data_IF_610811094489
#
_entry.id   IF_610811094489
#
_cell.length_a   1.000
_cell.length_b   1.000
_cell.length_c   1.000
_cell.angle_alpha   90.00
_cell.angle_beta   90.00
_cell.angle_gamma   90.00
#
_symmetry.space_group_name_H-M   'P 1'
#
loop_
_entity.id
_entity.type
_entity.pdbx_description
1 polymer ?
#
# COMPACT_ATOMS: atom_id res chain seq x y z
N UNK A 1 -23.28 -8.78 16.77
CA UNK A 1 -22.17 -9.76 18.15
C UNK A 1 -21.12 -8.80 18.24
N UNK A 2 -20.84 -8.31 19.79
CA UNK A 2 -19.61 -7.50 19.92
C UNK A 2 -19.09 -8.40 19.72
N UNK A 3 -17.91 -7.93 18.79
CA UNK A 3 -16.39 -8.07 18.33
C UNK A 3 -15.22 -7.85 19.64
N UNK A 4 -14.86 -8.87 19.77
CA UNK A 4 -13.98 -9.10 20.67
C UNK A 4 -12.76 -8.17 20.78
N UNK A 5 -12.59 -7.22 22.10
CA UNK A 5 -11.65 -6.27 21.64
C UNK A 5 -10.19 -6.24 21.04
N UNK A 6 -9.89 -7.36 20.63
CA UNK A 6 -8.68 -7.45 19.85
C UNK A 6 -8.95 -8.22 19.11
N UNK A 7 -9.90 -8.24 18.20
CA UNK A 7 -10.08 -8.94 16.67
C UNK A 7 -9.68 -8.23 15.60
N UNK A 8 -9.23 -6.61 16.23
CA UNK A 8 -8.05 -6.23 15.23
C UNK A 8 -7.14 -6.86 14.71
N UNK A 9 -6.62 -7.63 15.83
CA UNK A 9 -5.28 -7.58 15.82
C UNK A 9 -4.89 -8.49 14.25
N UNK A 10 -6.01 -9.47 14.48
CA UNK A 10 -6.24 -10.78 13.25
C UNK A 10 -5.49 -10.04 11.73
N UNK A 11 -6.42 -8.98 11.69
CA UNK A 11 -6.30 -8.41 10.18
C UNK A 11 -4.84 -7.58 10.21
N UNK A 12 -4.56 -7.02 11.09
CA UNK A 12 -3.11 -6.33 11.22
C UNK A 12 -2.31 -7.25 11.47
N UNK A 13 -2.33 -8.59 11.59
CA UNK A 13 -1.24 -9.40 11.78
C UNK A 13 -1.49 -10.38 10.38
N UNK A 14 -2.15 -10.66 9.77
CA UNK A 14 -2.70 -10.76 8.21
C UNK A 14 -1.77 -10.17 7.00
N UNK A 15 -1.73 -8.99 7.29
CA UNK A 15 -2.14 -7.96 6.84
C UNK A 15 -0.61 -7.89 6.22
N UNK A 16 0.46 -8.06 7.37
CA UNK A 16 1.93 -7.55 7.95
C UNK A 16 2.82 -8.93 6.87
N UNK A 17 1.71 -10.52 7.26
CA UNK A 17 2.13 -11.21 6.87
C UNK A 17 2.36 -11.39 5.27
N UNK A 18 0.82 -10.76 4.83
CA UNK A 18 0.90 -11.11 3.46
C UNK A 18 1.91 -10.47 2.56
N UNK A 19 2.42 -8.74 3.10
CA UNK A 19 3.01 -7.83 2.92
C UNK A 19 4.39 -8.68 2.77
N UNK A 20 4.87 -9.24 4.08
CA UNK A 20 6.20 -9.75 4.46
C UNK A 20 6.41 -11.02 3.21
N UNK A 21 4.89 -12.07 3.29
CA UNK A 21 5.20 -12.73 1.65
C UNK A 21 5.94 -12.40 0.50
N UNK A 22 4.96 -11.45 0.17
CA UNK A 22 4.89 -10.55 -1.07
C UNK A 22 6.48 -10.26 -1.21
N UNK A 23 7.10 -9.38 -0.12
CA UNK A 23 8.59 -8.94 -0.04
C UNK A 23 9.71 -10.18 -0.29
N UNK A 24 8.96 -11.57 0.50
CA UNK A 24 10.46 -12.50 0.08
C UNK A 24 10.11 -13.30 -1.04
N UNK A 25 9.23 -12.75 -2.20
CA UNK A 25 8.06 -13.67 -3.60
C UNK A 25 8.99 -13.55 -4.51
N UNK A 26 9.90 -12.30 -4.28
CA UNK A 26 10.71 -10.98 -5.31
C UNK A 26 9.96 -10.65 -6.28
N UNK A 27 10.92 -9.49 -6.59
CA UNK A 27 10.22 -8.40 -7.37
C UNK A 27 9.54 -8.52 -8.76
N UNK A 28 8.37 -8.24 -8.78
CA UNK A 28 7.40 -8.15 -10.24
C UNK A 28 7.13 -9.94 -10.19
N UNK A 29 7.39 -10.73 -9.41
CA UNK A 29 7.25 -12.31 -9.51
C UNK A 29 5.76 -12.52 -9.60
N UNK A 30 5.02 -13.57 -9.73
CA UNK A 30 3.77 -14.24 -9.92
C UNK A 30 2.84 -14.31 -8.48
N UNK A 31 4.75 -14.86 -7.60
CA UNK A 31 4.50 -14.62 -5.75
C UNK A 31 4.21 -13.26 -5.34
N UNK A 32 4.74 -12.31 -5.84
CA UNK A 32 4.66 -10.95 -5.17
C UNK A 32 2.89 -10.88 -5.72
N UNK A 33 2.87 -11.31 -6.61
CA UNK A 33 1.45 -10.42 -7.15
C UNK A 33 0.16 -11.31 -6.49
N UNK A 34 0.55 -12.22 -6.30
CA UNK A 34 -0.52 -13.25 -5.50
C UNK A 34 -0.62 -12.87 -4.15
N UNK A 35 0.84 -13.03 -3.38
CA UNK A 35 0.61 -12.62 -2.03
C UNK A 35 -0.19 -11.15 -2.14
N UNK A 36 0.46 -10.03 -2.53
CA UNK A 36 -0.16 -8.69 -2.55
C UNK A 36 -1.54 -8.64 -2.63
N UNK A 37 -2.10 -9.26 -3.76
CA UNK A 37 -3.09 -9.14 -4.41
C UNK A 37 -4.12 -9.88 -2.96
N UNK A 38 -3.86 -10.83 -2.40
CA UNK A 38 -4.67 -11.96 -0.86
C UNK A 38 -4.27 -10.85 0.27
N UNK A 39 -3.17 -10.03 0.50
CA UNK A 39 -3.49 -8.99 0.92
C UNK A 39 -4.42 -7.53 1.17
N UNK A 40 -4.33 -7.09 -0.27
CA UNK A 40 -5.80 -6.36 -0.54
C UNK A 40 -6.95 -7.19 -0.04
N UNK A 41 -7.21 -8.39 -0.02
CA UNK A 41 -8.55 -9.04 0.38
C UNK A 41 -8.47 -9.37 1.27
N UNK A 42 -7.96 -9.27 2.09
CA UNK A 42 -7.69 -9.00 3.83
C UNK A 42 -8.07 -7.88 4.41
N UNK A 43 -7.21 -6.54 3.51
CA UNK A 43 -7.95 -5.38 3.99
C UNK A 43 -9.22 -5.25 3.08
N UNK A 44 -9.63 -5.24 2.31
CA UNK A 44 -10.84 -4.86 1.78
C UNK A 44 -11.90 -6.01 2.43
N UNK A 45 -12.18 -7.40 3.18
CA UNK A 45 -13.00 -7.91 4.01
C UNK A 45 -12.51 -7.18 5.17
N UNK A 46 -11.41 -6.66 5.54
CA UNK A 46 -11.73 -6.71 7.18
C UNK A 46 -12.24 -5.10 7.14
N UNK A 47 -12.14 -4.01 6.48
CA UNK A 47 -13.32 -3.35 6.22
C UNK A 47 -14.35 -3.65 5.86
N UNK A 48 -14.75 -4.41 4.97
CA UNK A 48 -16.19 -4.47 4.82
C UNK A 48 -16.98 -5.12 6.06
N UNK A 49 -16.23 -5.78 7.26
CA UNK A 49 -16.97 -5.82 8.37
C UNK A 49 -16.89 -5.11 9.65
N UNK A 50 -15.59 -4.51 9.55
CA UNK A 50 -15.25 -3.57 11.05
C UNK A 50 -15.35 -2.26 10.72
N UNK A 51 -15.26 -1.76 9.18
CA UNK A 51 -15.28 -0.34 8.80
C UNK A 51 -16.27 0.71 8.48
N UNK A 52 -16.88 1.97 7.92
CA UNK A 52 -17.93 2.69 7.88
C UNK A 52 -17.99 2.78 6.74
N UNK A 53 -19.33 2.77 6.11
CA UNK A 53 -19.44 2.52 4.93
C UNK A 53 -19.57 4.75 4.05
N UNK A 54 -19.66 5.22 5.62
CA UNK A 54 -19.37 6.64 5.67
C UNK A 54 -18.18 6.96 5.28
N UNK A 55 -16.74 6.21 5.07
CA UNK A 55 -15.51 6.63 5.06
C UNK A 55 -15.68 7.52 3.80
N UNK A 56 -16.54 7.35 2.51
CA UNK A 56 -16.29 7.84 1.27
C UNK A 56 -17.06 8.95 1.01
N UNK A 57 -18.17 9.31 2.20
CA UNK A 57 -19.18 10.22 2.17
C UNK A 57 -18.77 11.36 2.75
N UNK A 58 -19.46 12.37 2.52
CA UNK A 58 -19.17 14.12 2.70
C UNK A 58 -19.43 15.05 2.03
N UNK A 59 -19.82 15.81 1.72
CA UNK A 59 -19.28 17.40 1.33
C UNK A 59 -17.73 17.05 1.40
N UNK A 60 -17.58 17.51 -0.11
CA UNK A 60 -15.53 18.22 0.04
C UNK A 60 -15.45 16.35 -0.37
N UNK A 61 -15.41 15.21 -1.10
CA UNK A 61 -14.92 14.04 -1.08
C UNK A 61 -14.20 14.24 -2.12
N UNK A 62 -14.38 14.81 -3.48
CA UNK A 62 -13.41 15.15 -4.22
C UNK A 62 -12.40 16.11 -4.04
N UNK A 63 -12.23 16.76 -3.20
CA UNK A 63 -10.96 17.78 -3.01
C UNK A 63 -10.50 16.64 -1.62
N UNK A 64 -10.75 16.40 -0.93
CA UNK A 64 -10.23 15.12 -0.10
C UNK A 64 -9.14 14.41 -1.14
N UNK A 65 -9.92 13.73 -2.10
CA UNK A 65 -8.96 12.71 -2.97
C UNK A 65 -7.96 13.57 -4.04
N UNK A 66 -8.30 14.63 -3.96
CA UNK A 66 -7.48 15.34 -5.34
C UNK A 66 -6.23 15.79 -4.08
N UNK A 67 -6.89 16.21 -2.86
CA UNK A 67 -5.86 16.58 -1.85
C UNK A 67 -4.40 15.48 -1.84
N UNK A 68 -5.33 14.07 -1.48
CA UNK A 68 -4.40 13.17 -1.05
C UNK A 68 -3.57 12.92 -2.52
N UNK A 69 -3.78 12.91 -3.59
CA UNK A 69 -3.68 12.36 -5.11
C UNK A 69 -2.39 13.32 -5.09
N UNK A 70 -2.68 14.66 -4.96
CA UNK A 70 -1.32 15.86 -4.87
C UNK A 70 -0.07 15.53 -4.07
N UNK A 71 -0.98 15.29 -2.86
CA UNK A 71 0.29 15.07 -1.51
C UNK A 71 1.14 13.97 -2.15
N UNK A 72 0.43 12.42 -2.69
CA UNK A 72 1.22 11.43 -3.35
C UNK A 72 2.15 11.85 -4.28
N UNK A 73 1.23 12.52 -4.97
CA UNK A 73 2.48 12.79 -6.37
C UNK A 73 3.45 13.95 -5.90
N UNK A 74 3.29 14.70 -4.83
CA UNK A 74 4.22 15.52 -4.62
C UNK A 74 5.50 14.53 -3.96
N UNK A 75 5.11 13.38 -3.19
CA UNK A 75 6.15 12.50 -2.60
C UNK A 75 6.44 11.95 -3.37
N UNK A 76 6.14 11.00 -4.23
CA UNK A 76 6.97 10.61 -5.39
C UNK A 76 7.71 11.39 -6.09
N UNK A 77 7.32 12.52 -6.49
CA UNK A 77 8.28 13.16 -6.98
C UNK A 77 9.32 13.68 -6.47
N UNK A 78 9.20 13.98 -5.16
CA UNK A 78 10.00 14.17 -4.15
C UNK A 78 11.54 12.92 -4.05
N UNK A 79 10.94 11.72 -4.26
CA UNK A 79 11.23 10.41 -3.95
C UNK A 79 11.94 10.16 -4.98
N UNK A 80 11.36 10.32 -6.56
CA UNK A 80 12.09 10.19 -7.28
C UNK A 80 13.69 11.35 -7.46
N UNK A 81 13.18 12.40 -7.38
CA UNK A 81 14.56 13.62 -7.61
C UNK A 81 15.29 12.88 -6.49
N UNK A 82 15.21 12.32 -5.22
CA UNK A 82 16.16 11.97 -4.67
C UNK A 82 16.82 11.17 -5.06
N UNK A 83 16.45 9.95 -5.26
CA UNK A 83 17.21 8.74 -6.32
C UNK A 83 17.77 9.42 -7.05
N UNK A 84 17.36 10.03 -7.94
CA UNK A 84 18.28 10.78 -9.31
C UNK A 84 19.76 11.39 -8.58
N UNK A 85 19.48 11.91 -7.69
CA UNK A 85 20.50 12.45 -6.92
C UNK A 85 21.47 11.76 -6.29
N UNK A 86 20.70 10.64 -5.26
CA UNK A 86 21.62 9.53 -4.89
C UNK A 86 22.05 8.55 -5.76
N UNK A 87 22.11 8.24 -7.02
CA UNK A 87 22.49 7.83 -8.19
C UNK A 87 23.90 8.43 -8.27
N UNK A 88 24.37 9.49 -8.15
CA UNK A 88 25.26 10.45 -8.60
C UNK A 88 26.42 9.98 -7.18
N UNK A 89 26.06 9.36 -6.31
CA UNK A 89 26.73 9.15 -5.02
C UNK A 89 27.64 8.06 -5.75
N UNK A 90 28.88 7.54 -5.97
CA UNK A 90 29.39 6.40 -5.86
C UNK A 90 29.20 5.25 -4.87
N UNK A 91 28.86 5.41 -3.44
CA UNK A 91 29.16 4.19 -2.77
C UNK A 91 27.38 3.84 -2.60
N UNK A 92 26.61 4.82 -2.79
CA UNK A 92 24.93 4.31 -2.96
C UNK A 92 24.57 4.21 -4.69
N UNK A 93 24.75 4.51 -5.98
CA UNK A 93 25.02 4.38 -6.87
C UNK A 93 23.77 3.22 -7.42
N UNK A 94 24.39 1.48 -6.84
CA UNK A 94 24.26 0.22 -7.09
C UNK A 94 23.17 0.18 -6.61
N UNK A 95 22.95 0.28 -5.13
CA UNK A 95 21.64 0.03 -4.37
C UNK A 95 20.64 1.05 -4.90
N UNK A 96 20.60 2.36 -5.64
CA UNK A 96 19.07 3.23 -6.24
C UNK A 96 19.21 2.52 -7.27
N UNK A 97 20.31 1.71 -8.27
CA UNK A 97 20.22 1.60 -9.65
C UNK A 97 19.13 0.16 -9.15
N UNK A 98 19.70 -0.79 -8.49
CA UNK A 98 18.27 -2.47 -8.46
C UNK A 98 17.07 -1.30 -7.72
N UNK A 99 17.14 -0.86 -7.13
CA UNK A 99 15.59 -0.25 -6.69
C UNK A 99 15.04 0.40 -7.03
N UNK A 100 15.75 1.01 -8.57
CA UNK A 100 14.53 1.45 -9.64
C UNK A 100 14.40 0.42 -10.54
N UNK A 101 15.37 -0.50 -10.67
CA UNK A 101 14.89 -1.70 -11.90
C UNK A 101 14.10 -2.80 -11.51
N UNK A 102 13.46 -2.61 -9.87
CA UNK A 102 12.29 -3.50 -9.43
C UNK A 102 10.92 -3.13 -10.48
N UNK A 103 11.11 -2.36 -11.11
CA UNK A 103 9.73 -1.73 -11.94
C UNK A 103 9.78 -2.65 -13.23
N UNK A 104 11.27 -2.74 -13.53
CA UNK A 104 11.22 -3.57 -14.88
C UNK A 104 11.01 -5.22 -15.21
N UNK A 105 11.23 -5.41 -13.98
CA UNK A 105 10.66 -6.95 -13.70
C UNK A 105 9.26 -7.13 -13.36
N UNK A 106 8.53 -6.73 -13.05
CA UNK A 106 7.25 -6.36 -12.84
C UNK A 106 6.40 -6.30 -13.87
N UNK A 107 6.80 -4.99 -14.35
CA UNK A 107 6.42 -3.91 -15.37
C UNK A 107 5.45 -2.95 -14.47
N UNK A 108 5.53 -1.75 -15.12
CA UNK A 108 4.98 -0.49 -13.97
C UNK A 108 3.13 -0.46 -13.99
N UNK A 109 3.09 -0.99 -14.77
CA UNK A 109 1.29 -0.53 -14.71
C UNK A 109 0.76 -1.58 -13.82
N UNK A 110 1.00 -3.06 -13.62
CA UNK A 110 0.44 -4.38 -12.82
C UNK A 110 1.12 -4.08 -11.33
N UNK A 111 2.62 -3.47 -11.49
CA UNK A 111 3.03 -3.17 -9.39
C UNK A 111 2.16 -2.16 -9.17
N UNK A 112 1.75 -0.86 -10.22
CA UNK A 112 1.46 0.40 -9.62
C UNK A 112 -0.25 0.34 -9.15
N UNK A 113 -0.86 -0.90 -10.11
CA UNK A 113 -2.09 -1.54 -9.80
C UNK A 113 -2.33 -2.17 -8.10
N UNK A 114 -1.30 -3.15 -7.93
CA UNK A 114 -1.60 -4.04 -6.50
C UNK A 114 -0.86 -2.55 -5.51
N UNK A 115 -0.20 -1.82 -5.78
CA UNK A 115 0.45 -0.67 -4.87
C UNK A 115 -0.78 -0.24 -4.46
N UNK A 116 -1.50 0.17 -5.13
CA UNK A 116 -2.45 1.33 -5.28
C UNK A 116 -3.82 0.94 -4.45
N UNK A 117 -4.03 -0.57 -5.03
CA UNK A 117 -5.30 -1.36 -3.65
C UNK A 117 -4.59 -1.70 -2.71
N UNK A 118 -3.61 -1.95 -2.44
CA UNK A 118 -3.10 -1.94 -1.15
C UNK A 118 -2.66 -0.80 -0.65
N UNK A 119 -2.61 0.02 -0.83
CA UNK A 119 -2.80 1.45 0.04
C UNK A 119 -3.93 1.53 0.51
N UNK A 120 -5.02 1.72 -0.24
CA UNK A 120 -6.46 2.03 -0.63
C UNK A 120 -6.50 1.10 0.77
N UNK A 121 -6.56 -0.36 0.74
CA UNK A 121 -6.60 -1.20 1.58
C UNK A 121 -6.40 -0.85 2.91
N UNK A 122 -4.87 -0.59 3.34
CA UNK A 122 -4.19 0.11 4.62
C UNK A 122 -4.68 1.48 5.38
N UNK A 123 -5.51 2.09 4.03
CA UNK A 123 -5.85 3.38 4.42
C UNK A 123 -7.26 3.08 5.28
N UNK A 124 -8.18 2.10 4.56
CA UNK A 124 -9.23 1.98 5.20
C UNK A 124 -9.24 1.15 6.32
N UNK A 125 -8.81 0.02 6.63
CA UNK A 125 -8.11 -0.68 8.22
C UNK A 125 -7.88 0.46 8.87
N UNK A 126 -6.64 0.80 8.90
CA UNK A 126 -5.76 1.92 9.88
C UNK A 126 -6.85 3.57 9.84
N UNK A 127 -7.09 3.98 9.25
CA UNK A 127 -7.71 5.19 9.51
C UNK A 127 -9.19 4.64 9.88
N UNK A 128 -9.95 3.44 9.27
CA UNK A 128 -11.15 3.79 9.55
C UNK A 128 -11.85 2.60 10.49
N UNK A 129 -11.10 1.33 10.09
CA UNK A 129 -11.82 -0.04 11.15
C UNK A 129 -11.25 0.02 12.45
N UNK A 130 -9.88 -0.06 12.07
CA UNK A 130 -9.09 0.34 13.62
C UNK A 130 -9.57 0.85 15.04
N UNK A 131 -9.72 2.31 14.25
CA UNK A 131 -10.45 3.30 15.93
C UNK A 131 -11.26 3.21 16.09
N UNK A 132 -12.34 2.28 15.54
CA UNK A 132 -13.82 1.95 15.85
C UNK A 132 -13.41 0.30 16.58
N UNK A 133 -12.71 0.06 16.90
CA UNK A 133 -13.01 -1.29 17.87
C UNK A 133 -12.66 -0.68 19.53
#
# INVERSE_FOLDING_TARGET
MALPKLTFLLPCLLGAAGLFVARQSGDGSAGFYAATVLTAIVYATTWWFMGSRNAFAGPGKAADIARGVAIGAALATIFVAGAVIVSRIPPLAEPVGQLLATTEKGGLAPTLLVLILNGIGEELVYRDAVPRQ
#
